data_IF_271367630725
#
_entry.id   IF_271367630725
#
_cell.length_a   1.000
_cell.length_b   1.000
_cell.length_c   1.000
_cell.angle_alpha   90.00
_cell.angle_beta   90.00
_cell.angle_gamma   90.00
#
_symmetry.space_group_name_H-M   'P 1'
#
loop_
_entity.id
_entity.type
_entity.pdbx_description
1 polymer ?
#
# COMPACT_ATOMS: atom_id res chain seq x y z
N UNK A 1 -59.41 16.31 -34.12
CA UNK A 1 -58.76 16.93 -34.28
C UNK A 1 -57.49 16.34 -33.30
N UNK A 2 -56.46 16.28 -33.58
CA UNK A 2 -55.47 14.86 -32.58
C UNK A 2 -54.76 15.93 -31.28
N UNK A 3 -54.86 15.43 -30.23
CA UNK A 3 -54.08 15.81 -28.90
C UNK A 3 -52.87 15.29 -29.14
N UNK A 4 -51.71 15.76 -29.29
CA UNK A 4 -50.63 15.36 -29.19
C UNK A 4 -50.27 15.29 -27.83
N UNK A 5 -49.37 13.52 -27.68
CA UNK A 5 -49.17 13.32 -26.41
C UNK A 5 -47.58 13.74 -26.52
N UNK A 6 -47.45 14.61 -25.26
CA UNK A 6 -46.24 14.50 -24.60
C UNK A 6 -45.73 13.99 -24.12
N UNK A 7 -44.46 13.32 -24.78
CA UNK A 7 -43.27 12.51 -24.24
C UNK A 7 -42.94 12.60 -22.98
N UNK A 8 -42.60 11.77 -22.02
CA UNK A 8 -41.97 12.13 -20.92
C UNK A 8 -40.63 12.65 -21.17
N UNK A 9 -40.01 13.63 -21.01
CA UNK A 9 -37.82 13.67 -21.21
C UNK A 9 -37.76 12.63 -20.26
N UNK A 10 -36.58 12.02 -20.22
CA UNK A 10 -35.95 10.89 -19.78
C UNK A 10 -35.03 12.07 -18.17
N UNK A 11 -35.63 12.12 -17.23
CA UNK A 11 -34.77 12.45 -16.10
C UNK A 11 -33.66 12.10 -15.93
N UNK A 12 -32.72 12.72 -16.73
CA UNK A 12 -31.37 12.57 -16.30
C UNK A 12 -30.95 12.76 -14.94
N UNK A 13 -31.07 11.71 -14.29
CA UNK A 13 -30.62 11.69 -12.39
C UNK A 13 -29.42 12.21 -12.33
N UNK A 14 -28.87 13.99 -12.49
CA UNK A 14 -27.74 14.07 -12.40
C UNK A 14 -27.35 14.10 -10.81
N UNK A 15 -27.15 13.00 -10.04
CA UNK A 15 -26.30 13.48 -8.89
C UNK A 15 -25.19 14.63 -8.92
N UNK A 16 -26.18 15.68 -7.86
CA UNK A 16 -25.67 17.02 -8.07
C UNK A 16 -24.84 17.04 -6.97
N UNK A 17 -23.19 16.61 -6.81
CA UNK A 17 -22.36 16.38 -5.58
C UNK A 17 -22.59 17.97 -5.13
N UNK A 18 -22.44 18.33 -3.83
CA UNK A 18 -22.68 19.72 -3.75
C UNK A 18 -21.07 20.12 -3.50
N UNK A 19 -21.25 21.84 -3.71
CA UNK A 19 -19.93 22.50 -3.41
C UNK A 19 -19.05 22.15 -2.41
N UNK A 20 -19.27 21.58 -1.48
CA UNK A 20 -18.98 21.57 -0.03
C UNK A 20 -17.88 20.14 0.06
N UNK A 21 -19.20 19.06 -0.38
CA UNK A 21 -18.14 17.57 -1.23
C UNK A 21 -17.01 17.66 -2.15
N UNK A 22 -17.41 18.34 -3.27
CA UNK A 22 -16.22 18.52 -4.07
C UNK A 22 -14.89 19.56 -3.08
N UNK A 23 -15.04 20.32 -2.63
CA UNK A 23 -14.38 21.19 -1.52
C UNK A 23 -13.74 20.06 -0.68
N UNK A 24 -14.29 19.18 -0.02
CA UNK A 24 -13.74 17.93 0.72
C UNK A 24 -12.83 17.47 0.43
N UNK A 25 -13.50 16.60 -0.82
CA UNK A 25 -12.38 15.71 -1.87
C UNK A 25 -11.51 16.34 -1.85
N UNK A 26 -11.01 17.52 -2.62
CA UNK A 26 -10.24 18.12 -2.79
C UNK A 26 -9.21 18.55 -2.23
N UNK A 27 -9.78 18.99 -0.83
CA UNK A 27 -8.49 19.05 0.45
C UNK A 27 -8.27 17.86 1.26
N UNK A 28 -9.12 16.52 0.35
CA UNK A 28 -8.26 15.13 1.26
C UNK A 28 -7.09 14.82 0.32
N UNK A 29 -7.31 14.92 -1.12
CA UNK A 29 -6.62 14.82 -2.35
C UNK A 29 -5.14 15.60 -1.57
N UNK A 30 -5.46 17.17 -1.70
CA UNK A 30 -4.49 17.54 -1.43
C UNK A 30 -3.49 17.03 -0.04
N UNK A 31 -4.26 16.40 0.61
CA UNK A 31 -3.71 16.10 1.64
C UNK A 31 -2.73 14.66 1.40
N UNK A 32 -2.82 13.76 1.05
CA UNK A 32 -2.38 12.54 0.61
C UNK A 32 -1.22 13.52 -0.38
N UNK A 33 -1.32 14.10 -1.44
CA UNK A 33 -0.21 14.99 -2.11
C UNK A 33 1.03 15.41 -1.11
N UNK A 34 0.69 16.22 -0.06
CA UNK A 34 1.38 16.38 1.10
C UNK A 34 2.10 15.67 2.22
N UNK A 35 1.31 14.36 2.10
CA UNK A 35 2.19 12.85 2.61
C UNK A 35 3.07 12.56 1.71
N UNK A 36 3.14 12.48 0.23
CA UNK A 36 3.29 12.09 -0.64
C UNK A 36 4.65 12.86 -0.72
N UNK A 37 4.92 14.20 -0.76
CA UNK A 37 6.17 15.05 -0.64
C UNK A 37 6.55 15.16 0.54
N UNK A 38 6.64 14.18 1.75
CA UNK A 38 7.86 14.05 2.39
C UNK A 38 8.54 13.03 2.24
N UNK A 39 8.13 12.04 1.48
CA UNK A 39 8.77 10.96 0.58
C UNK A 39 10.18 11.33 0.35
N UNK A 40 11.10 11.05 0.10
CA UNK A 40 12.31 10.45 -0.47
C UNK A 40 12.20 10.53 -1.99
N UNK A 41 12.73 11.04 -2.90
CA UNK A 41 12.73 10.85 -4.31
C UNK A 41 13.00 9.06 -4.84
N UNK A 42 13.56 8.68 -4.20
CA UNK A 42 13.33 6.75 -4.34
C UNK A 42 12.64 6.37 -3.99
N UNK A 43 11.90 6.50 -3.00
CA UNK A 43 10.88 5.96 -2.22
C UNK A 43 9.23 6.37 -3.03
N UNK A 44 9.10 7.25 -3.53
CA UNK A 44 8.37 8.09 -4.84
C UNK A 44 8.36 6.99 -5.71
N UNK A 45 9.15 6.59 -6.39
CA UNK A 45 9.63 5.86 -7.26
C UNK A 45 8.70 4.41 -7.41
N UNK A 46 8.92 3.88 -5.84
CA UNK A 46 8.18 2.68 -5.77
C UNK A 46 6.86 2.34 -5.39
N UNK A 47 5.83 3.82 -5.38
CA UNK A 47 4.53 4.12 -5.50
C UNK A 47 3.85 4.01 -6.85
N UNK A 48 2.42 3.28 -6.69
CA UNK A 48 1.31 3.46 -7.70
C UNK A 48 1.33 4.57 -8.36
N UNK A 49 2.34 5.53 -9.28
CA UNK A 49 2.21 6.59 -9.70
C UNK A 49 2.19 6.80 -11.14
N UNK A 50 1.03 7.51 -11.72
CA UNK A 50 1.35 7.94 -13.29
C UNK A 50 2.67 8.58 -13.11
N UNK A 51 3.57 8.87 -14.68
CA UNK A 51 4.45 9.86 -15.20
C UNK A 51 4.45 11.14 -14.69
N UNK A 52 3.78 11.57 -14.59
CA UNK A 52 2.99 12.60 -14.50
C UNK A 52 2.90 13.46 -12.97
N UNK A 53 2.12 12.88 -12.66
CA UNK A 53 2.03 12.87 -10.79
C UNK A 53 3.31 12.97 -9.88
N UNK A 54 4.69 11.25 -10.41
CA UNK A 54 5.80 11.67 -9.94
C UNK A 54 6.22 12.66 -10.55
N UNK A 55 6.37 12.97 -11.77
CA UNK A 55 7.45 14.28 -12.16
C UNK A 55 6.83 15.64 -11.33
N UNK A 56 5.68 15.66 -11.51
CA UNK A 56 4.74 16.65 -10.49
C UNK A 56 6.02 17.81 -8.97
N UNK A 57 5.51 16.06 -8.16
CA UNK A 57 5.91 15.87 -6.89
C UNK A 57 7.19 15.61 -6.45
N UNK A 58 8.37 15.30 -7.62
CA UNK A 58 9.55 15.74 -8.00
C UNK A 58 10.07 17.06 -7.82
N UNK A 59 9.64 17.55 -8.68
CA UNK A 59 9.51 19.61 -9.42
C UNK A 59 9.08 20.15 -8.18
N UNK A 60 7.82 19.31 -7.26
CA UNK A 60 7.69 20.17 -5.73
C UNK A 60 8.29 20.49 -5.13
N UNK A 61 9.79 19.35 -5.14
CA UNK A 61 10.19 19.52 -4.02
C UNK A 61 11.53 20.18 -4.02
N UNK A 62 11.52 20.30 -5.23
CA UNK A 62 13.04 21.41 -6.03
C UNK A 62 12.09 22.75 -5.71
N UNK A 63 11.05 23.33 -5.56
CA UNK A 63 11.30 24.37 -5.88
C UNK A 63 11.18 25.43 -4.09
N UNK A 64 11.45 26.26 -4.57
CA UNK A 64 11.89 26.98 -3.29
C UNK A 64 11.26 28.20 -2.52
N UNK A 65 9.83 28.92 -4.09
CA UNK A 65 9.27 29.59 -3.78
C UNK A 65 8.13 29.61 -2.71
N UNK A 66 7.68 29.36 -2.02
CA UNK A 66 6.19 29.22 -1.12
C UNK A 66 5.14 29.21 -2.21
N UNK A 67 5.02 30.47 -2.83
CA UNK A 67 3.94 30.65 -3.87
C UNK A 67 3.51 29.21 -4.78
N UNK A 68 5.07 29.50 -5.25
CA UNK A 68 5.19 28.15 -6.51
C UNK A 68 4.91 26.92 -5.78
N UNK A 69 5.09 26.37 -4.91
CA UNK A 69 4.74 25.37 -4.09
C UNK A 69 3.56 24.76 -3.79
N UNK A 70 3.35 25.72 -3.38
CA UNK A 70 0.75 26.06 -3.58
C UNK A 70 0.42 26.02 -4.55
N UNK A 71 0.99 26.41 -5.78
CA UNK A 71 0.45 26.32 -6.73
C UNK A 71 0.67 25.03 -7.79
N UNK A 72 1.77 24.16 -7.25
CA UNK A 72 2.11 22.72 -7.52
C UNK A 72 1.43 21.39 -6.98
N UNK A 73 1.29 22.34 -5.38
CA UNK A 73 0.24 21.28 -4.82
C UNK A 73 -1.09 21.51 -5.11
N UNK A 74 -1.82 22.24 -5.48
CA UNK A 74 -3.29 22.19 -6.15
C UNK A 74 -2.78 21.92 -7.36
N UNK A 75 -1.92 21.66 -8.32
CA UNK A 75 -1.62 21.01 -9.39
C UNK A 75 -1.67 19.55 -9.28
N UNK A 76 -0.68 19.02 -8.15
CA UNK A 76 -1.04 17.50 -7.74
C UNK A 76 -2.54 17.10 -7.35
N UNK A 77 -2.75 17.65 -6.57
CA UNK A 77 -4.33 17.61 -6.25
C UNK A 77 -5.03 17.14 -7.25
N UNK A 78 -4.82 17.99 -8.11
CA UNK A 78 -5.91 17.63 -9.60
C UNK A 78 -5.11 16.33 -10.04
N UNK A 79 -4.26 15.99 -10.31
CA UNK A 79 -3.41 14.97 -10.80
C UNK A 79 -4.43 13.70 -9.94
N UNK A 80 -4.37 13.63 -8.87
CA UNK A 80 -4.48 13.16 -7.77
C UNK A 80 -6.32 12.53 -7.77
N UNK A 81 -7.29 13.36 -8.32
CA UNK A 81 -8.32 12.73 -9.38
C UNK A 81 -8.12 11.98 -10.32
N UNK A 82 -7.27 11.29 -11.00
CA UNK A 82 -7.10 10.26 -12.03
C UNK A 82 -6.28 9.50 -11.72
N UNK A 83 -5.82 9.24 -10.53
CA UNK A 83 -4.58 8.34 -10.11
C UNK A 83 -5.48 7.77 -9.02
N UNK A 84 -5.32 6.46 -8.80
CA UNK A 84 -5.77 5.19 -7.86
C UNK A 84 -5.39 5.82 -6.89
N UNK A 85 -6.12 6.24 -5.95
CA UNK A 85 -5.81 6.67 -4.76
C UNK A 85 -5.95 6.04 -3.75
N UNK A 86 -6.56 4.49 -3.73
CA UNK A 86 -6.86 3.72 -2.75
C UNK A 86 -5.56 2.96 -3.01
N UNK A 87 -4.58 2.25 -3.84
CA UNK A 87 -3.84 2.25 -3.84
C UNK A 87 -2.04 2.73 -3.60
N UNK A 88 -2.40 4.26 -3.22
CA UNK A 88 -1.67 5.27 -3.07
C UNK A 88 -2.05 4.95 -1.76
N UNK A 89 -2.49 5.48 -1.21
CA UNK A 89 -3.57 5.66 0.34
C UNK A 89 -2.89 4.09 0.91
N UNK A 90 -2.77 3.08 0.55
CA UNK A 90 -2.59 1.74 1.04
C UNK A 90 -0.87 1.40 1.12
N UNK A 91 -0.63 2.12 -0.11
CA UNK A 91 1.15 2.06 -0.29
C UNK A 91 1.64 3.03 0.77
N UNK A 92 1.02 4.27 1.38
CA UNK A 92 1.44 5.30 2.27
C UNK A 92 1.46 4.71 3.44
N UNK A 93 0.57 3.75 3.72
CA UNK A 93 -0.18 3.35 5.09
C UNK A 93 0.67 2.36 5.41
N UNK A 94 1.06 1.48 4.69
CA UNK A 94 2.18 0.41 4.93
C UNK A 94 3.79 1.15 4.73
N UNK A 95 3.98 2.30 4.63
CA UNK A 95 5.35 2.82 4.46
C UNK A 95 5.31 3.82 5.99
N UNK A 96 4.13 3.70 6.16
CA UNK A 96 4.47 4.63 8.06
C UNK A 96 4.25 3.82 8.95
N UNK A 97 5.35 3.43 10.15
CA UNK A 97 5.24 2.70 10.92
C UNK A 97 4.48 2.84 12.13
N UNK A 98 3.82 3.87 12.21
CA UNK A 98 2.51 4.71 13.09
C UNK A 98 1.43 3.92 12.67
N UNK A 99 1.29 3.47 11.29
CA UNK A 99 -0.42 2.93 10.75
C UNK A 99 -0.79 2.34 11.92
N UNK A 100 -2.11 2.09 12.08
CA UNK A 100 -2.88 1.23 12.58
C UNK A 100 -2.40 -0.28 11.08
N UNK A 101 -2.66 0.38 9.55
CA UNK A 101 -2.67 -0.84 9.00
C UNK A 101 -1.02 -1.54 8.92
N UNK A 102 0.10 -0.97 9.33
CA UNK A 102 1.39 -1.26 9.27
C UNK A 102 1.79 -2.43 10.56
N UNK A 103 0.85 -1.78 11.58
CA UNK A 103 0.97 -2.24 12.94
C UNK A 103 0.31 -4.09 12.55
N UNK A 104 -0.89 -3.96 12.39
CA UNK A 104 -1.27 -5.20 12.17
C UNK A 104 -0.81 -6.56 10.81
N UNK A 105 -0.70 -5.69 9.59
CA UNK A 105 0.37 -6.44 8.92
C UNK A 105 1.80 -7.15 9.86
N UNK A 106 2.26 -6.35 10.49
CA UNK A 106 3.61 -6.56 11.29
C UNK A 106 2.92 -7.81 12.62
N UNK A 107 2.01 -7.66 12.46
CA UNK A 107 1.54 -8.80 13.63
C UNK A 107 1.31 -10.30 12.76
N UNK A 108 0.08 -9.59 12.06
CA UNK A 108 -0.37 -11.48 11.12
C UNK A 108 1.32 -11.62 10.75
N UNK A 109 2.11 -10.93 10.00
CA UNK A 109 3.29 -11.31 9.26
C UNK A 109 4.11 -12.10 10.66
N UNK A 110 3.86 -11.61 11.69
CA UNK A 110 5.29 -12.40 12.72
C UNK A 110 3.86 -13.75 13.42
N UNK A 111 2.86 -13.44 13.40
CA UNK A 111 2.51 -14.97 13.66
C UNK A 111 2.24 -16.05 13.00
N UNK A 112 1.83 -15.73 11.10
CA UNK A 112 2.31 -16.37 9.84
C UNK A 112 4.25 -17.62 10.21
N UNK A 113 5.31 -16.35 10.24
CA UNK A 113 6.58 -16.36 10.34
C UNK A 113 6.65 -17.30 12.02
N UNK A 114 5.82 -17.73 12.67
CA UNK A 114 5.79 -18.36 14.24
C UNK A 114 5.24 -19.98 13.92
N UNK A 115 3.94 -19.80 13.34
CA UNK A 115 3.41 -21.03 12.83
C UNK A 115 4.16 -21.91 11.71
N UNK A 116 4.68 -21.24 10.80
CA UNK A 116 5.73 -21.97 9.86
C UNK A 116 6.96 -22.38 10.19
N UNK A 117 7.17 -22.18 11.31
CA UNK A 117 8.47 -22.43 11.90
C UNK A 117 8.19 -23.79 12.69
N UNK A 118 7.07 -23.48 13.22
CA UNK A 118 6.89 -24.58 14.80
C UNK A 118 5.89 -25.88 13.66
N UNK A 119 5.27 -25.83 12.90
CA UNK A 119 3.86 -26.02 12.22
C UNK A 119 4.10 -26.68 11.23
N UNK A 120 4.28 -28.17 10.89
CA UNK A 120 4.46 -28.87 9.17
C UNK A 120 3.44 -28.70 8.48
N UNK A 121 2.22 -28.64 8.92
CA UNK A 121 0.77 -28.36 8.60
C UNK A 121 0.17 -26.82 8.38
N UNK A 122 1.30 -25.78 8.55
CA UNK A 122 0.74 -24.20 8.58
C UNK A 122 1.42 -23.64 7.08
N UNK A 123 2.21 -24.33 6.63
CA UNK A 123 2.57 -24.16 5.10
C UNK A 123 1.56 -24.46 3.79
N UNK A 124 0.69 -25.86 4.78
CA UNK A 124 -0.48 -25.56 3.59
C UNK A 124 -1.76 -24.70 3.68
N UNK A 125 -2.08 -24.26 5.28
CA UNK A 125 -2.76 -23.78 5.65
C UNK A 125 -2.69 -21.97 4.75
N UNK A 126 -1.39 -21.73 4.72
CA UNK A 126 -0.49 -20.68 4.22
C UNK A 126 -0.69 -20.30 2.61
N UNK A 127 -0.82 -21.36 1.78
CA UNK A 127 -0.76 -21.30 0.58
C UNK A 127 -2.50 -21.52 0.52
N UNK A 128 -3.13 -21.84 1.30
CA UNK A 128 -4.68 -21.88 1.01
C UNK A 128 -5.19 -20.38 1.19
N UNK A 129 -4.95 -19.77 2.46
CA UNK A 129 -4.80 -18.34 2.91
C UNK A 129 -4.50 -17.47 1.98
N UNK A 130 -3.60 -17.64 1.00
CA UNK A 130 -3.09 -16.76 0.06
C UNK A 130 -2.64 -17.51 -1.12
N UNK A 131 -3.53 -17.79 -2.04
CA UNK A 131 -3.35 -18.50 -3.47
C UNK A 131 -2.82 -18.05 -4.17
N UNK A 132 -2.44 -16.54 -4.55
CA UNK A 132 -1.60 -15.63 -5.19
C UNK A 132 -0.20 -16.39 -4.97
N UNK A 133 0.29 -16.20 -4.30
CA UNK A 133 1.59 -16.34 -3.59
C UNK A 133 2.30 -17.70 -4.46
N UNK A 134 3.69 -16.77 -4.80
CA UNK A 134 4.79 -18.02 -5.58
C UNK A 134 5.23 -19.39 -4.78
N UNK A 135 4.44 -20.09 -4.77
CA UNK A 135 4.84 -21.24 -4.06
C UNK A 135 5.87 -21.67 -3.54
N UNK A 136 6.79 -21.59 -4.76
CA UNK A 136 8.43 -22.61 -4.47
C UNK A 136 9.05 -21.69 -3.91
N UNK A 137 9.67 -20.23 -4.55
CA UNK A 137 10.06 -19.00 -3.55
C UNK A 137 10.01 -19.05 -2.25
N UNK A 138 8.60 -19.23 -2.12
CA UNK A 138 8.09 -19.17 -0.70
C UNK A 138 8.65 -20.70 0.40
N UNK A 139 8.65 -21.67 -0.17
CA UNK A 139 8.24 -22.68 0.18
C UNK A 139 10.07 -23.11 0.17
N UNK A 140 11.01 -22.20 -0.35
CA UNK A 140 12.52 -22.62 -0.09
C UNK A 140 12.89 -21.61 1.21
N UNK A 141 12.56 -20.19 0.96
CA UNK A 141 12.39 -19.47 2.24
C UNK A 141 12.22 -20.01 3.83
N UNK A 142 10.86 -20.70 3.82
CA UNK A 142 10.37 -21.64 4.62
C UNK A 142 11.18 -22.80 5.13
N UNK A 143 11.51 -23.29 4.31
CA UNK A 143 12.69 -24.37 4.61
C UNK A 143 14.10 -23.89 5.15
N UNK A 144 14.40 -23.03 4.85
CA UNK A 144 16.09 -22.35 4.71
C UNK A 144 15.47 -21.75 6.56
N UNK A 145 14.24 -21.58 6.64
CA UNK A 145 13.88 -20.79 8.06
C UNK A 145 14.15 -21.57 9.18
N UNK A 146 13.38 -23.02 8.67
CA UNK A 146 13.28 -23.75 9.41
C UNK A 146 14.19 -24.87 9.97
N UNK A 147 15.92 -24.92 9.08
CA UNK A 147 16.81 -25.07 8.83
C UNK A 147 17.90 -24.54 10.14
N UNK A 148 17.49 -23.11 9.55
CA UNK A 148 18.54 -22.23 10.53
C UNK A 148 18.11 -22.90 12.21
N UNK A 149 16.16 -22.28 12.39
CA UNK A 149 15.85 -22.60 13.34
C UNK A 149 16.74 -23.75 14.33
N UNK A 150 16.38 -24.46 13.50
CA UNK A 150 17.38 -26.04 14.21
C UNK A 150 18.61 -26.15 14.30
N UNK A 151 19.37 -25.50 13.34
CA UNK A 151 20.77 -25.49 13.62
C UNK A 151 20.84 -24.70 15.18
N UNK A 152 20.41 -23.80 15.49
CA UNK A 152 20.64 -22.91 16.28
C UNK A 152 19.74 -22.95 18.06
N UNK A 153 18.86 -24.61 17.46
CA UNK A 153 18.19 -24.75 18.57
C UNK A 153 19.32 -25.45 20.02
N UNK A 154 20.33 -25.93 19.76
CA UNK A 154 21.42 -26.07 20.89
C UNK A 154 22.12 -25.13 20.54
N UNK A 155 22.26 -23.60 20.57
CA UNK A 155 23.26 -22.39 20.99
C UNK A 155 23.00 -21.79 21.58
N UNK A 156 23.32 -21.77 22.84
CA UNK A 156 23.28 -20.67 23.69
C UNK A 156 23.66 -18.98 23.30
N UNK A 157 23.69 -18.74 22.15
CA UNK A 157 23.91 -17.20 21.40
C UNK A 157 22.57 -17.05 21.00
N UNK A 158 21.56 -16.34 21.56
CA UNK A 158 20.41 -15.91 20.49
C UNK A 158 20.77 -14.40 20.22
N UNK A 159 21.43 -14.37 19.34
CA UNK A 159 21.44 -12.85 18.57
C UNK A 159 21.05 -12.42 17.63
N UNK A 160 20.34 -11.52 17.29
CA UNK A 160 19.50 -11.40 16.52
C UNK A 160 20.00 -11.58 15.12
N UNK A 161 21.30 -10.86 14.84
CA UNK A 161 22.47 -11.57 13.12
C UNK A 161 22.35 -12.61 12.93
N UNK A 162 21.72 -13.49 13.59
CA UNK A 162 22.08 -15.22 13.65
C UNK A 162 20.91 -15.51 12.70
N UNK A 163 19.95 -14.50 12.81
CA UNK A 163 18.70 -15.27 12.04
C UNK A 163 18.43 -14.68 10.93
N UNK A 164 19.28 -14.72 9.87
CA UNK A 164 19.37 -14.47 8.32
C UNK A 164 17.80 -14.49 8.09
N UNK A 165 17.57 -16.21 7.90
CA UNK A 165 16.36 -16.22 6.83
C UNK A 165 15.19 -15.92 7.55
N UNK A 166 15.24 -16.47 8.88
CA UNK A 166 13.58 -16.01 9.65
C UNK A 166 13.44 -14.45 9.28
N UNK A 167 14.56 -13.95 9.29
CA UNK A 167 13.85 -12.13 9.04
C UNK A 167 13.66 -12.00 7.41
N UNK A 168 14.31 -12.63 6.78
CA UNK A 168 13.84 -13.02 5.16
C UNK A 168 12.44 -13.48 5.05
N UNK A 169 12.32 -14.15 6.06
CA UNK A 169 10.99 -14.94 5.82
C UNK A 169 9.92 -14.05 6.48
N UNK A 170 10.29 -13.78 7.01
CA UNK A 170 9.29 -12.19 7.65
C UNK A 170 9.27 -11.05 6.74
N UNK A 171 10.07 -10.61 6.58
CA UNK A 171 10.04 -9.81 4.73
C UNK A 171 9.33 -10.05 3.79
N UNK A 172 9.40 -11.67 3.31
CA UNK A 172 8.50 -11.96 2.00
C UNK A 172 6.89 -12.43 2.81
N UNK A 173 6.75 -12.89 3.97
CA UNK A 173 5.28 -12.91 4.09
C UNK A 173 4.41 -11.96 4.24
N UNK A 174 5.52 -10.49 4.57
CA UNK A 174 4.57 -9.26 5.06
C UNK A 174 4.61 -8.54 3.70
N UNK A 175 5.33 -8.95 2.80
CA UNK A 175 5.37 -8.34 1.48
C UNK A 175 4.99 -8.86 0.51
N UNK A 176 4.39 -10.16 0.25
CA UNK A 176 3.60 -11.10 -0.31
C UNK A 176 2.01 -11.21 0.60
N UNK A 177 2.03 -10.68 1.33
CA UNK A 177 0.20 -10.60 2.16
C UNK A 177 -0.23 -8.81 1.07
N UNK A 178 0.56 -8.01 1.46
CA UNK A 178 0.74 -6.68 1.07
C UNK A 178 -0.69 -6.34 -0.24
N UNK A 179 -0.12 -7.06 -1.29
CA UNK A 179 -1.23 -7.20 -2.53
C UNK A 179 -2.57 -7.67 -2.51
N UNK A 180 -2.94 -8.87 -0.91
CA UNK A 180 -3.43 -9.52 -0.88
C UNK A 180 -5.25 -8.87 0.46
N UNK A 181 -4.91 -7.33 0.54
CA UNK A 181 -5.61 -6.37 1.27
C UNK A 181 -5.53 -5.31 0.80
#
# INVERSE_FOLDING_TARGET
MARKKKKPEDEIEIEVVSKSELKREMTRLQGIGNRLLELSPEKLKEFPLDETLLSALLESQRLKSHEAKRRQLQYIGRLMRDADEEAIIKALDFQDPGSEVHLQLTVLSERWRKELLEDPEATARFFEAYPDIERQPMRQLIRNAQQEAKQYADSDQNTNTQFKHRRKLFQAIRDEILPSL
#
